data_IF_483592104391
#
_entry.id   IF_483592104391
#
_cell.length_a   1.000
_cell.length_b   1.000
_cell.length_c   1.000
_cell.angle_alpha   90.00
_cell.angle_beta   90.00
_cell.angle_gamma   90.00
#
_symmetry.space_group_name_H-M   'P 1'
#
loop_
_entity.id
_entity.type
_entity.pdbx_description
1 polymer ?
#
# COMPACT_ATOMS: atom_id res chain seq x y z
N UNK A 1 -16.81 -18.38 1.57
CA UNK A 1 -16.14 -18.14 0.16
C UNK A 1 -15.31 -16.92 0.90
N UNK A 2 -14.11 -16.42 0.75
CA UNK A 2 -13.62 -14.90 1.36
C UNK A 2 -13.25 -14.32 0.19
N UNK A 3 -13.59 -12.80 0.24
CA UNK A 3 -13.60 -11.54 -0.37
C UNK A 3 -12.76 -10.75 -0.09
N UNK A 4 -11.66 -10.28 -0.91
CA UNK A 4 -11.03 -9.35 -0.20
C UNK A 4 -11.43 -8.02 -1.29
N UNK A 5 -10.61 -6.83 -0.45
CA UNK A 5 -11.05 -5.48 -1.83
C UNK A 5 -9.44 -5.27 -2.10
N UNK A 6 -9.21 -4.49 -3.13
CA UNK A 6 -7.97 -3.77 -3.42
C UNK A 6 -8.46 -2.07 -4.12
N UNK A 7 -7.18 -1.72 -2.92
CA UNK A 7 -8.00 -0.28 -3.20
C UNK A 7 -6.42 0.16 -3.63
N UNK A 8 -6.69 1.40 -5.03
CA UNK A 8 -5.68 2.08 -5.95
C UNK A 8 -5.49 3.79 -5.34
N UNK A 9 -6.20 4.09 -4.49
CA UNK A 9 -6.72 5.71 -4.00
C UNK A 9 -7.02 6.46 -5.19
N UNK A 10 -7.75 6.29 -6.44
CA UNK A 10 -8.00 6.75 -7.44
C UNK A 10 -8.06 8.00 -7.42
N UNK A 11 -7.80 9.44 -7.90
CA UNK A 11 -8.37 10.67 -7.93
C UNK A 11 -9.01 10.84 -9.64
N UNK A 12 -10.12 11.05 -9.51
CA UNK A 12 -11.23 11.38 -10.63
C UNK A 12 -10.84 12.61 -11.22
N UNK A 13 -11.58 13.26 -12.14
CA UNK A 13 -11.13 14.57 -12.95
C UNK A 13 -12.02 15.58 -12.04
N UNK A 14 -12.17 15.23 -11.18
CA UNK A 14 -13.38 16.32 -10.59
C UNK A 14 -13.06 16.54 -8.76
N UNK A 15 -11.88 15.32 -8.76
CA UNK A 15 -11.58 15.24 -7.36
C UNK A 15 -9.73 15.93 -7.14
N UNK A 16 -9.36 15.64 -5.80
CA UNK A 16 -7.91 15.84 -6.27
C UNK A 16 -7.18 14.88 -4.67
N UNK A 17 -5.97 14.53 -4.37
CA UNK A 17 -5.18 13.47 -3.86
C UNK A 17 -5.94 13.59 -2.02
N UNK A 18 -5.94 14.69 -1.64
CA UNK A 18 -6.48 14.60 -0.71
C UNK A 18 -7.93 13.63 -0.49
N UNK A 19 -8.63 14.42 -1.39
CA UNK A 19 -9.99 13.39 -1.49
C UNK A 19 -9.95 11.77 -1.71
N UNK A 20 -9.40 11.46 -2.45
CA UNK A 20 -9.04 10.24 -2.46
C UNK A 20 -8.64 9.42 -1.48
N UNK A 21 -7.71 9.97 -0.59
CA UNK A 21 -7.47 9.12 0.66
C UNK A 21 -8.29 9.65 1.40
N UNK A 22 -9.30 10.64 1.57
CA UNK A 22 -10.78 10.52 2.25
C UNK A 22 -11.14 9.34 1.85
N UNK A 23 -11.53 8.65 0.19
CA UNK A 23 -12.79 8.17 0.01
C UNK A 23 -12.35 6.62 0.26
N UNK A 24 -10.54 6.53 0.04
CA UNK A 24 -9.93 5.38 0.60
C UNK A 24 -10.24 4.86 2.13
N UNK A 25 -10.48 5.62 2.93
CA UNK A 25 -10.49 5.45 4.48
C UNK A 25 -12.01 5.06 4.29
N UNK A 26 -12.97 5.38 3.95
CA UNK A 26 -14.48 5.41 3.84
C UNK A 26 -14.61 4.01 3.17
N UNK A 27 -14.29 4.03 2.06
CA UNK A 27 -14.60 2.61 1.58
C UNK A 27 -13.53 1.51 2.35
N UNK A 28 -12.86 1.37 3.01
CA UNK A 28 -11.99 0.18 4.01
C UNK A 28 -13.09 0.35 5.21
N UNK A 29 -13.63 1.26 6.02
CA UNK A 29 -14.99 0.98 7.30
C UNK A 29 -16.00 0.40 6.34
N UNK A 30 -16.29 1.03 4.53
CA UNK A 30 -17.96 0.21 4.11
C UNK A 30 -17.31 -1.38 3.75
N UNK A 31 -15.93 -1.90 3.68
CA UNK A 31 -15.98 -3.12 3.06
C UNK A 31 -15.79 -4.01 4.49
N UNK A 32 -15.22 -3.04 5.86
CA UNK A 32 -15.17 -3.92 6.99
C UNK A 32 -16.36 -4.30 7.39
N UNK A 33 -17.41 -3.26 7.18
CA UNK A 33 -19.40 -3.15 7.48
C UNK A 33 -19.84 -4.28 7.13
N UNK A 34 -19.43 -4.58 5.42
CA UNK A 34 -20.00 -6.12 4.48
C UNK A 34 -19.52 -7.06 5.17
N UNK A 35 -17.92 -6.77 5.98
CA UNK A 35 -17.40 -8.31 6.30
C UNK A 35 -16.44 -9.05 5.74
N UNK A 36 -15.93 -8.03 4.42
CA UNK A 36 -14.99 -8.43 3.87
C UNK A 36 -13.59 -8.94 4.51
N UNK A 37 -13.25 -9.71 4.12
CA UNK A 37 -12.06 -10.54 4.70
C UNK A 37 -10.71 -10.09 4.65
N UNK A 38 -10.05 -9.02 3.73
CA UNK A 38 -8.71 -7.88 3.55
C UNK A 38 -9.19 -6.78 3.10
N UNK A 39 -8.70 -5.58 3.14
CA UNK A 39 -8.33 -4.29 2.17
C UNK A 39 -6.83 -4.10 1.77
N UNK A 40 -6.51 -4.04 0.66
CA UNK A 40 -5.53 -3.95 0.14
C UNK A 40 -5.35 -2.40 -0.42
N UNK A 41 -4.07 -1.69 -0.04
CA UNK A 41 -3.69 -1.11 -0.51
C UNK A 41 -2.37 -1.63 -1.73
N UNK A 42 -2.99 -0.63 -2.81
CA UNK A 42 -1.48 -0.90 -4.02
C UNK A 42 -0.52 0.78 -3.92
N UNK A 43 0.40 0.21 -4.25
CA UNK A 43 1.68 1.17 -4.24
C UNK A 43 1.92 2.06 -5.68
N UNK A 44 1.42 3.05 -5.82
CA UNK A 44 1.94 4.08 -7.20
C UNK A 44 2.73 5.38 -7.00
N UNK A 45 3.75 5.33 -7.71
CA UNK A 45 4.74 6.86 -7.26
C UNK A 45 4.30 7.55 -8.56
N UNK A 46 4.24 9.02 -8.22
CA UNK A 46 4.45 10.20 -9.41
C UNK A 46 3.31 9.86 -10.78
N UNK A 47 1.98 9.17 -9.92
CA UNK A 47 1.21 9.11 -11.03
C UNK A 47 0.10 10.60 -10.61
N UNK A 48 -0.42 10.96 -11.60
CA UNK A 48 -1.32 12.09 -11.25
C UNK A 48 -2.96 11.33 -10.97
N UNK A 49 -3.23 9.96 -11.46
CA UNK A 49 -4.27 9.30 -11.05
C UNK A 49 -4.55 8.63 -10.00
N UNK A 50 -3.50 8.19 -9.26
CA UNK A 50 -3.60 7.63 -7.94
C UNK A 50 -2.47 8.36 -6.76
N UNK A 51 -3.39 8.26 -5.76
CA UNK A 51 -2.85 9.61 -4.37
C UNK A 51 -1.86 8.22 -3.44
N UNK A 52 -2.06 6.98 -3.36
CA UNK A 52 -1.84 5.80 -2.78
C UNK A 52 0.26 5.68 -3.58
N UNK A 53 0.92 6.37 -2.17
CA UNK A 53 2.28 6.26 -2.87
C UNK A 53 2.50 5.09 -1.57
N UNK A 54 2.67 4.95 -0.24
CA UNK A 54 2.77 4.66 0.63
C UNK A 54 2.03 3.66 1.48
N UNK A 55 1.99 2.60 1.10
CA UNK A 55 0.82 1.59 1.97
C UNK A 55 1.01 1.62 3.76
N UNK A 56 2.44 1.62 3.47
CA UNK A 56 2.49 1.55 5.22
C UNK A 56 2.77 2.38 5.99
N UNK A 57 2.47 3.71 5.15
CA UNK A 57 1.59 5.21 6.11
C UNK A 57 0.24 4.88 5.91
N UNK A 58 -0.47 4.62 5.16
CA UNK A 58 -1.97 4.40 4.98
C UNK A 58 -2.44 3.45 5.57
N UNK A 59 -1.94 2.07 6.08
CA UNK A 59 -2.69 0.82 6.30
C UNK A 59 -2.58 1.47 8.32
N UNK A 60 -2.03 2.05 8.95
CA UNK A 60 -2.29 2.12 10.47
C UNK A 60 -3.52 3.14 10.61
N UNK A 61 -3.47 3.93 9.37
CA UNK A 61 -4.87 4.94 9.53
C UNK A 61 -5.98 3.97 9.01
N UNK A 62 -6.16 3.23 8.30
CA UNK A 62 -7.16 2.28 8.40
C UNK A 62 -7.51 1.32 9.11
N UNK A 63 -6.19 0.84 10.15
CA UNK A 63 -6.38 -0.71 10.94
C UNK A 63 -6.88 0.50 11.91
N UNK A 64 -6.75 1.82 12.50
CA UNK A 64 -7.34 2.25 13.39
C UNK A 64 -9.16 2.91 13.59
N UNK A 65 -9.79 2.49 12.06
CA UNK A 65 -10.70 2.98 11.62
C UNK A 65 -11.86 2.02 11.61
N UNK A 66 -11.14 0.92 11.74
CA UNK A 66 -12.29 -0.32 10.95
C UNK A 66 -11.66 -1.69 12.38
N UNK A 67 -12.27 -2.80 12.32
CA UNK A 67 -12.60 -3.51 13.43
C UNK A 67 -11.98 -4.59 13.33
N UNK A 68 -12.57 -5.64 12.02
CA UNK A 68 -12.13 -6.71 12.06
C UNK A 68 -11.56 -7.10 10.48
N UNK A 69 -11.27 -6.22 9.51
CA UNK A 69 -10.93 -6.49 8.32
C UNK A 69 -9.44 -6.69 8.28
N UNK A 70 -8.77 -7.51 7.72
CA UNK A 70 -7.56 -6.99 7.38
C UNK A 70 -7.06 -6.12 6.73
N UNK A 71 -5.85 -5.58 6.64
CA UNK A 71 -5.25 -4.46 6.17
C UNK A 71 -4.34 -4.34 5.64
N UNK A 72 -3.36 -4.79 4.38
CA UNK A 72 -2.12 -4.67 4.26
C UNK A 72 -1.80 -4.07 2.62
N UNK A 73 0.04 -4.61 2.66
CA UNK A 73 -0.07 -3.67 0.95
C UNK A 73 -0.59 -4.54 0.13
N UNK A 74 -1.04 -4.53 -1.34
CA UNK A 74 -1.08 -4.93 -2.14
C UNK A 74 -0.53 -5.21 -3.76
N UNK A 75 0.90 -4.42 -3.41
CA UNK A 75 2.03 -5.04 -2.80
C UNK A 75 3.26 -3.57 -2.90
N UNK A 76 3.92 -3.65 -1.84
CA UNK A 76 5.03 -2.88 -1.61
C UNK A 76 6.12 -3.56 -2.29
N UNK A 77 6.51 -2.60 -3.06
CA UNK A 77 7.36 -2.51 -4.33
C UNK A 77 9.05 -2.75 -4.01
N UNK A 78 9.33 -3.72 -3.40
CA UNK A 78 10.70 -3.96 -2.72
C UNK A 78 11.50 -3.62 -3.09
N UNK A 79 11.60 -3.96 -4.87
CA UNK A 79 13.16 -3.25 -5.21
C UNK A 79 13.57 -2.18 -5.37
N UNK A 80 12.84 -1.31 -4.21
CA UNK A 80 13.29 0.17 -4.22
C UNK A 80 13.39 0.41 -2.94
N UNK A 81 13.09 -0.10 -1.93
CA UNK A 81 13.30 -0.57 -0.34
C UNK A 81 14.19 -1.58 0.54
N UNK A 82 14.93 -0.84 1.28
CA UNK A 82 15.76 -1.90 1.86
C UNK A 82 15.00 -2.98 2.92
N UNK A 83 15.03 -4.59 2.44
CA UNK A 83 14.11 -5.42 2.79
C UNK A 83 14.15 -6.01 4.38
N UNK A 84 15.07 -5.05 5.10
CA UNK A 84 15.19 -5.14 6.41
C UNK A 84 14.13 -4.06 7.20
N UNK A 85 14.32 -2.66 6.10
CA UNK A 85 13.52 -1.74 6.73
C UNK A 85 12.00 -2.42 6.27
N UNK A 86 11.35 -2.77 5.38
CA UNK A 86 10.43 -3.16 5.39
C UNK A 86 9.41 -4.19 5.91
N UNK A 87 10.70 -5.19 6.27
CA UNK A 87 10.07 -6.29 7.83
C UNK A 87 9.98 -5.07 8.70
N UNK A 88 10.89 -4.25 9.36
CA UNK A 88 10.56 -3.61 10.84
C UNK A 88 9.24 -2.94 10.53
N UNK A 89 9.07 -2.02 9.26
CA UNK A 89 7.26 -1.40 9.48
C UNK A 89 6.45 -2.36 9.71
N UNK A 90 6.22 -3.32 9.01
CA UNK A 90 5.37 -4.60 8.69
C UNK A 90 5.53 -5.20 10.34
N UNK A 91 6.63 -5.20 10.94
CA UNK A 91 6.48 -6.13 12.60
C UNK A 91 5.88 -5.00 13.26
N UNK A 92 6.41 -4.14 13.37
CA UNK A 92 5.53 -2.66 13.98
C UNK A 92 4.41 -2.50 14.01
N UNK A 93 3.75 -2.43 12.77
CA UNK A 93 2.55 -1.91 12.20
C UNK A 93 1.65 -3.33 13.14
N UNK A 94 1.92 -5.07 12.92
CA UNK A 94 1.38 -6.19 13.46
C UNK A 94 1.43 -5.89 15.16
N UNK A 95 2.40 -5.04 15.70
CA UNK A 95 2.70 -5.17 17.21
C UNK A 95 1.50 -3.96 17.86
N UNK A 96 1.23 -2.90 16.60
CA UNK A 96 0.25 -1.75 17.14
C UNK A 96 -1.25 -2.22 16.44
N UNK A 97 -1.22 -3.47 15.45
CA UNK A 97 -3.05 -3.79 15.32
C UNK A 97 -2.60 -5.46 15.08
N UNK A 98 -2.41 -6.41 15.94
CA UNK A 98 -2.21 -8.06 16.28
C UNK A 98 -3.22 -8.50 15.27
N UNK A 99 -2.98 -9.26 14.68
CA UNK A 99 -3.81 -10.05 13.67
C UNK A 99 -4.40 -9.35 12.40
N UNK A 100 -4.31 -8.38 12.39
CA UNK A 100 -4.70 -7.02 11.11
C UNK A 100 -3.98 -6.99 10.21
N UNK A 101 -3.14 -6.99 10.36
CA UNK A 101 -1.78 -6.59 9.41
C UNK A 101 -1.48 -7.64 8.07
N UNK A 102 -1.33 -7.38 6.97
CA UNK A 102 -0.67 -8.55 5.90
C UNK A 102 0.32 -7.62 4.63
N UNK A 103 1.35 -7.90 4.90
CA UNK A 103 2.38 -7.90 3.85
C UNK A 103 2.18 -8.39 2.76
N UNK A 104 1.86 -7.96 1.86
CA UNK A 104 2.14 -8.47 0.26
C UNK A 104 3.29 -7.48 -0.42
N UNK A 105 3.64 -8.04 -1.27
CA UNK A 105 4.97 -7.67 -1.69
C UNK A 105 4.99 -7.82 -3.39
N UNK A 106 5.59 -6.71 -4.09
CA UNK A 106 5.53 -6.08 -5.64
C UNK A 106 6.83 -6.17 -6.10
N UNK A 107 7.26 -6.76 -7.75
CA UNK A 107 8.32 -6.49 -8.13
C UNK A 107 7.96 -5.38 -9.17
N UNK A 108 6.76 -4.51 -9.60
CA UNK A 108 6.42 -3.39 -10.78
C UNK A 108 7.23 -2.42 -10.09
N UNK A 109 7.92 -2.05 -11.51
CA UNK A 109 9.16 -0.69 -11.18
C UNK A 109 7.94 0.64 -10.28
N UNK A 110 6.53 0.49 -10.41
CA UNK A 110 5.89 1.67 -9.72
C UNK A 110 5.23 2.69 -10.40
N UNK A 111 6.17 2.75 -11.58
CA UNK A 111 5.55 4.05 -12.33
C UNK A 111 7.12 4.01 -13.16
N UNK A 112 7.10 5.39 -13.86
CA UNK A 112 7.87 5.41 -15.16
C UNK A 112 9.65 5.30 -14.65
N UNK A 113 10.48 5.57 -15.40
CA UNK A 113 11.89 5.18 -15.62
C UNK A 113 12.58 6.50 -14.55
N UNK A 114 12.14 8.04 -14.58
CA UNK A 114 12.35 8.61 -13.86
C UNK A 114 12.12 8.68 -12.03
N UNK A 115 11.12 8.33 -12.13
CA UNK A 115 10.31 8.23 -11.00
C UNK A 115 11.33 6.99 -9.99
N UNK A 116 11.45 5.82 -10.86
CA UNK A 116 11.69 4.35 -10.34
C UNK A 116 13.32 4.51 -10.21
N UNK A 117 14.18 5.50 -11.19
CA UNK A 117 15.21 6.33 -11.09
C UNK A 117 15.49 7.31 -9.39
N UNK A 118 14.45 8.06 -9.39
CA UNK A 118 14.29 8.74 -8.03
C UNK A 118 14.28 7.81 -6.74
N UNK A 119 13.40 6.68 -6.73
CA UNK A 119 13.17 5.91 -5.60
C UNK A 119 14.30 5.32 -5.64
N UNK A 120 15.33 4.41 -6.43
CA UNK A 120 16.43 3.73 -6.74
C UNK A 120 17.67 4.72 -5.75
N UNK A 121 17.44 5.85 -6.07
CA UNK A 121 18.62 6.41 -5.48
C UNK A 121 19.30 6.19 -4.19
N UNK A 122 20.94 6.21 -4.81
CA UNK A 122 21.74 5.80 -4.08
C UNK A 122 21.95 3.92 -3.96
N UNK A 123 21.13 3.31 -4.58
CA UNK A 123 21.22 2.01 -5.04
C UNK A 123 21.95 1.40 -6.29
N UNK A 124 22.78 0.30 -5.76
CA UNK A 124 23.60 -0.24 -7.21
C UNK A 124 22.14 -1.54 -8.18
N UNK A 125 21.41 -1.60 -7.67
CA UNK A 125 20.41 -2.55 -8.15
C UNK A 125 19.45 -1.76 -8.23
N UNK A 126 18.95 -1.74 -9.73
CA UNK A 126 17.72 -1.21 -9.83
C UNK A 126 17.12 -1.99 -10.60
N UNK A 127 17.13 -3.35 -10.85
CA UNK A 127 16.30 -4.78 -11.57
C UNK A 127 16.33 -5.57 -11.38
N UNK A 128 15.66 -6.62 -12.07
CA UNK A 128 14.96 -7.78 -11.64
C UNK A 128 15.93 -8.53 -11.15
N UNK A 129 16.91 -8.37 -11.32
CA UNK A 129 18.37 -9.04 -10.89
C UNK A 129 18.85 -8.90 -9.03
N UNK A 130 17.46 -8.42 -8.51
CA UNK A 130 17.91 -8.02 -7.06
C UNK A 130 17.15 -9.66 -6.20
N UNK A 131 16.35 -9.81 -6.99
CA UNK A 131 15.87 -11.39 -6.93
C UNK A 131 16.14 -12.57 -6.94
N UNK A 132 17.31 -12.32 -7.50
CA UNK A 132 18.18 -13.88 -8.50
C UNK A 132 19.03 -14.08 -7.17
#
# INVERSE_FOLDING_TARGET
MKISAVDQSPIFSNTNADQAIRETKDLAKYCDSLGLNRFWLAEHHGSKSFAGCSPEILIPSLAAQTESIRVGSGGVMLMHYSPYKVAENFRLLESLFPNRIDLGLGRAPGSDAYQAGALAYGSKTTGPEFFA
#
